data_IF_852292065648
#
_entry.id   IF_852292065648
#
_cell.length_a   1.000
_cell.length_b   1.000
_cell.length_c   1.000
_cell.angle_alpha   90.00
_cell.angle_beta   90.00
_cell.angle_gamma   90.00
#
_symmetry.space_group_name_H-M   'P 1'
#
loop_
_entity.id
_entity.type
_entity.pdbx_description
1 polymer ?
#
# COMPACT_ATOMS: atom_id res chain seq x y z
N UNK A 1 -17.05 -10.79 -22.52
CA UNK A 1 -17.81 -11.72 -22.00
C UNK A 1 -18.09 -11.17 -20.31
N UNK A 2 -19.12 -10.19 -20.57
CA UNK A 2 -19.93 -9.69 -19.70
C UNK A 2 -20.38 -10.36 -18.44
N UNK A 3 -20.18 -10.23 -17.13
CA UNK A 3 -20.45 -9.87 -15.53
C UNK A 3 -21.17 -11.46 -15.32
N UNK A 4 -21.13 -12.52 -14.63
CA UNK A 4 -21.67 -12.91 -14.10
C UNK A 4 -21.17 -13.98 -13.02
N UNK A 5 -20.25 -13.30 -12.27
CA UNK A 5 -19.47 -13.42 -10.61
C UNK A 5 -19.84 -12.98 -9.34
N UNK A 6 -18.86 -13.58 -8.75
CA UNK A 6 -19.27 -13.26 -6.92
C UNK A 6 -18.09 -12.21 -7.08
N UNK A 7 -18.32 -11.13 -6.95
CA UNK A 7 -17.20 -10.10 -5.91
C UNK A 7 -16.84 -9.09 -4.74
N UNK A 8 -16.27 -9.13 -4.56
CA UNK A 8 -16.06 -9.23 -2.82
C UNK A 8 -14.95 -8.00 -2.64
N UNK A 9 -15.29 -6.80 -1.98
CA UNK A 9 -14.27 -5.47 -1.59
C UNK A 9 -14.42 -5.15 -0.37
N UNK A 10 -13.26 -5.94 0.54
CA UNK A 10 -13.22 -5.56 1.94
C UNK A 10 -11.90 -4.63 2.36
N UNK A 11 -10.96 -4.02 1.11
CA UNK A 11 -10.32 -2.88 1.76
C UNK A 11 -10.51 -1.57 1.33
N UNK A 12 -11.52 -1.39 2.33
CA UNK A 12 -12.70 -0.16 2.31
C UNK A 12 -13.84 -1.04 2.95
N UNK A 13 -15.02 -0.26 2.65
CA UNK A 13 -16.28 -0.40 2.92
C UNK A 13 -16.71 -2.09 2.55
N UNK A 14 -17.36 -2.22 3.20
CA UNK A 14 -17.55 -4.22 1.99
C UNK A 14 -18.55 -3.49 1.30
N UNK A 15 -18.56 -4.08 0.15
CA UNK A 15 -18.89 -4.15 -1.19
C UNK A 15 -19.65 -5.41 -1.72
N UNK A 16 -20.17 -6.51 -1.89
CA UNK A 16 -20.66 -7.73 -2.54
C UNK A 16 -21.61 -7.25 -3.53
N UNK A 17 -20.92 -7.73 -4.67
CA UNK A 17 -21.75 -7.97 -6.04
C UNK A 17 -22.03 -9.54 -6.02
N UNK A 18 -23.05 -9.79 -7.02
CA UNK A 18 -23.25 -10.83 -7.77
C UNK A 18 -23.65 -10.62 -8.70
N UNK A 19 -22.87 -11.08 -10.42
CA UNK A 19 -23.49 -11.06 -11.27
C UNK A 19 -23.73 -9.47 -11.77
N UNK A 20 -22.86 -8.39 -11.54
CA UNK A 20 -23.06 -7.23 -11.11
C UNK A 20 -23.98 -6.55 -10.32
N UNK A 21 -24.67 -7.10 -9.76
CA UNK A 21 -26.20 -6.69 -9.15
C UNK A 21 -25.83 -6.73 -7.70
N UNK A 22 -25.89 -5.16 -6.79
CA UNK A 22 -25.19 -5.24 -5.10
C UNK A 22 -25.93 -6.13 -4.51
N UNK A 23 -25.21 -7.13 -3.60
CA UNK A 23 -25.75 -7.43 -2.59
C UNK A 23 -25.87 -7.04 -1.06
N UNK A 24 -26.80 -6.81 -0.39
CA UNK A 24 -26.91 -6.61 0.63
C UNK A 24 -26.71 -7.39 1.79
N UNK A 25 -25.86 -7.13 2.85
CA UNK A 25 -25.59 -8.13 3.93
C UNK A 25 -26.37 -7.63 5.35
N UNK A 26 -27.20 -7.41 5.45
CA UNK A 26 -27.82 -6.14 6.91
C UNK A 26 -26.92 -6.88 8.01
N UNK A 27 -27.03 -7.94 8.30
CA UNK A 27 -26.68 -8.60 9.34
C UNK A 27 -25.40 -8.76 9.67
N UNK A 28 -24.72 -8.20 10.75
CA UNK A 28 -23.10 -7.93 11.32
C UNK A 28 -21.96 -9.72 10.79
N UNK A 29 -23.41 -10.37 11.60
CA UNK A 29 -22.13 -12.01 11.49
C UNK A 29 -22.23 -12.29 10.27
N UNK A 30 -23.41 -11.83 9.06
CA UNK A 30 -22.92 -12.55 7.98
C UNK A 30 -22.04 -11.35 7.26
N UNK A 31 -22.00 -10.31 7.48
CA UNK A 31 -20.87 -9.87 6.63
C UNK A 31 -19.36 -10.15 7.30
N UNK A 32 -19.10 -10.14 8.63
CA UNK A 32 -17.97 -10.55 9.00
C UNK A 32 -17.73 -12.13 8.65
N UNK A 33 -18.45 -13.20 8.57
CA UNK A 33 -18.64 -14.32 7.82
C UNK A 33 -18.15 -14.46 6.15
N UNK A 34 -18.76 -13.55 5.38
CA UNK A 34 -18.19 -13.42 4.31
C UNK A 34 -16.68 -13.25 3.89
N UNK A 35 -16.17 -12.09 4.76
CA UNK A 35 -15.09 -11.40 4.96
C UNK A 35 -13.99 -12.27 5.01
N UNK A 36 -14.19 -13.37 6.22
CA UNK A 36 -13.64 -14.07 6.51
C UNK A 36 -13.39 -15.38 5.56
N UNK A 37 -14.60 -15.99 5.52
CA UNK A 37 -14.17 -16.74 3.51
C UNK A 37 -13.76 -15.91 2.63
N UNK A 38 -14.12 -15.20 2.13
CA UNK A 38 -13.12 -14.21 1.37
C UNK A 38 -11.43 -14.01 1.51
N UNK A 39 -11.07 -13.82 2.61
CA UNK A 39 -9.59 -13.98 2.49
C UNK A 39 -8.99 -14.99 2.60
N UNK A 40 -9.37 -16.26 2.54
CA UNK A 40 -8.98 -17.66 2.35
C UNK A 40 -9.96 -17.99 1.37
N UNK A 41 -10.14 -17.09 0.49
CA UNK A 41 -11.20 -17.85 -1.18
C UNK A 41 -10.41 -18.67 -1.65
N UNK A 42 -11.12 -19.82 -2.01
CA UNK A 42 -10.38 -20.96 -2.39
C UNK A 42 -9.88 -22.28 -1.42
N UNK A 43 -9.44 -21.53 -0.37
CA UNK A 43 -9.24 -22.52 0.61
C UNK A 43 -10.38 -22.72 1.74
N UNK A 44 -10.07 -24.01 2.45
CA UNK A 44 -11.18 -24.40 3.21
C UNK A 44 -10.65 -23.94 4.84
N UNK A 45 -11.73 -23.15 5.21
CA UNK A 45 -11.71 -22.69 6.68
C UNK A 45 -12.98 -23.06 7.60
N UNK A 46 -11.82 -23.96 8.77
CA UNK A 46 -12.27 -24.48 9.60
C UNK A 46 -14.13 -23.81 10.41
N UNK A 47 -14.94 -24.55 11.08
CA UNK A 47 -15.68 -24.04 11.93
C UNK A 47 -15.62 -23.30 13.05
N UNK A 48 -14.30 -23.70 13.27
CA UNK A 48 -13.52 -23.69 14.63
C UNK A 48 -13.40 -21.96 14.57
N UNK A 49 -12.49 -21.96 13.54
CA UNK A 49 -12.18 -20.82 13.20
C UNK A 49 -13.37 -19.22 12.70
N UNK A 50 -13.99 -19.85 12.10
CA UNK A 50 -15.05 -19.40 11.63
C UNK A 50 -16.38 -19.14 13.09
N UNK A 51 -16.15 -19.63 13.75
CA UNK A 51 -16.54 -19.48 14.94
C UNK A 51 -16.55 -18.57 16.15
N UNK A 52 -14.92 -18.45 15.87
CA UNK A 52 -13.77 -17.15 16.51
C UNK A 52 -14.06 -16.06 15.84
N UNK A 53 -14.06 -16.16 14.88
CA UNK A 53 -14.03 -14.89 13.78
C UNK A 53 -15.66 -14.11 14.49
N UNK A 54 -16.57 -14.71 14.75
CA UNK A 54 -18.07 -14.48 14.65
C UNK A 54 -18.53 -14.10 15.71
N UNK A 55 -17.78 -14.83 16.66
CA UNK A 55 -18.23 -14.66 18.53
C UNK A 55 -17.20 -14.08 19.21
N UNK A 56 -15.74 -14.34 18.93
CA UNK A 56 -14.68 -13.93 19.69
C UNK A 56 -14.46 -15.36 20.94
N UNK A 57 -14.37 -14.86 21.75
CA UNK A 57 -13.99 -15.77 22.84
C UNK A 57 -15.70 -16.25 23.49
N UNK A 58 -16.56 -15.55 23.28
CA UNK A 58 -18.00 -15.76 23.67
C UNK A 58 -18.77 -16.96 22.80
N UNK A 59 -18.42 -17.97 22.66
CA UNK A 59 -18.77 -19.16 21.51
C UNK A 59 -20.06 -19.75 22.42
N UNK A 60 -21.22 -19.43 21.44
CA UNK A 60 -22.38 -20.84 21.25
C UNK A 60 -22.27 -21.80 21.99
N UNK A 61 -22.98 -22.32 22.79
CA UNK A 61 -23.31 -23.24 23.06
C UNK A 61 -23.22 -24.26 21.70
N UNK A 62 -23.57 -24.51 21.17
CA UNK A 62 -23.23 -25.50 19.79
C UNK A 62 -22.91 -24.54 18.39
N UNK A 63 -21.52 -23.94 18.16
CA UNK A 63 -20.64 -23.11 17.52
C UNK A 63 -21.05 -23.58 16.06
N UNK A 64 -21.06 -25.24 15.69
CA UNK A 64 -20.98 -25.59 14.30
C UNK A 64 -22.46 -25.39 14.07
N UNK A 65 -23.75 -25.61 14.92
CA UNK A 65 -24.81 -25.54 14.39
C UNK A 65 -25.45 -23.88 13.95
N UNK A 66 -24.28 -23.02 15.02
CA UNK A 66 -24.81 -21.71 14.48
C UNK A 66 -23.95 -21.24 13.19
N UNK A 67 -22.87 -21.67 13.15
CA UNK A 67 -22.21 -21.53 11.59
C UNK A 67 -22.75 -22.28 10.77
N UNK A 68 -23.35 -23.27 10.37
CA UNK A 68 -24.09 -23.81 9.59
C UNK A 68 -24.99 -22.99 9.37
N UNK A 69 -25.99 -22.44 10.67
CA UNK A 69 -27.55 -21.57 10.03
C UNK A 69 -26.48 -19.86 9.20
N UNK A 70 -25.68 -19.96 9.66
CA UNK A 70 -25.17 -18.23 9.23
C UNK A 70 -24.81 -18.78 7.60
N UNK A 71 -23.89 -19.89 7.41
CA UNK A 71 -23.67 -20.67 6.06
C UNK A 71 -24.87 -20.32 5.48
N UNK A 72 -25.91 -21.12 5.66
CA UNK A 72 -27.02 -21.63 4.91
C UNK A 72 -27.71 -19.92 4.33
N UNK A 73 -28.03 -18.84 5.45
CA UNK A 73 -28.71 -17.82 4.98
C UNK A 73 -27.36 -17.23 3.90
N UNK A 74 -26.09 -16.98 4.10
CA UNK A 74 -24.90 -16.38 3.23
C UNK A 74 -25.18 -17.14 1.91
N UNK A 75 -25.52 -18.52 1.58
CA UNK A 75 -25.66 -18.99 0.41
C UNK A 75 -27.12 -18.56 -0.33
N UNK A 76 -27.83 -18.46 0.53
CA UNK A 76 -29.23 -17.39 -0.31
C UNK A 76 -28.95 -16.12 -0.24
N UNK A 77 -27.75 -15.60 0.02
CA UNK A 77 -27.81 -14.30 -0.48
C UNK A 77 -26.51 -14.11 -1.62
N UNK A 78 -25.89 -14.68 -1.87
CA UNK A 78 -24.78 -14.95 -2.53
C UNK A 78 -24.68 -15.72 -3.92
N UNK A 79 -25.65 -16.50 -3.40
CA UNK A 79 -26.21 -18.26 -4.38
C UNK A 79 -25.20 -19.36 -3.61
N UNK A 80 -26.01 -20.71 -3.71
CA UNK A 80 -25.58 -21.80 -3.28
C UNK A 80 -24.36 -22.41 -3.70
N UNK A 81 -24.09 -22.25 -4.80
CA UNK A 81 -22.46 -22.96 -5.34
C UNK A 81 -21.56 -22.57 -5.02
N UNK A 82 -21.72 -20.69 -4.36
CA UNK A 82 -20.48 -20.17 -4.12
C UNK A 82 -19.93 -20.63 -3.02
N UNK A 83 -20.57 -21.05 -2.08
CA UNK A 83 -19.84 -21.93 -0.60
C UNK A 83 -19.92 -22.93 -0.65
N UNK A 84 -18.97 -23.80 -0.71
CA UNK A 84 -18.66 -25.67 -0.51
C UNK A 84 -18.82 -25.98 0.90
N UNK A 85 -19.41 -27.35 1.43
CA UNK A 85 -19.30 -27.70 2.36
C UNK A 85 -17.78 -28.73 2.17
N UNK A 86 -16.96 -28.83 3.13
CA UNK A 86 -16.12 -29.90 3.22
C UNK A 86 -16.25 -30.11 4.65
N UNK A 87 -15.70 -31.59 5.04
CA UNK A 87 -15.54 -32.64 6.15
C UNK A 87 -15.43 -31.53 7.50
N UNK A 88 -14.50 -30.41 7.76
CA UNK A 88 -14.30 -30.04 9.20
C UNK A 88 -14.21 -28.38 8.55
N UNK A 89 -15.25 -27.43 7.47
CA UNK A 89 -15.26 -26.38 7.54
C UNK A 89 -16.31 -26.01 6.04
N UNK A 90 -15.78 -24.83 5.42
CA UNK A 90 -16.15 -24.64 4.73
C UNK A 90 -15.43 -23.51 3.26
N UNK A 91 -15.47 -23.65 1.62
CA UNK A 91 -15.11 -23.31 0.63
C UNK A 91 -15.45 -21.83 0.22
N UNK A 92 -15.43 -20.77 0.51
CA UNK A 92 -15.63 -19.81 -0.70
C UNK A 92 -15.21 -19.90 -2.30
N UNK A 93 -16.28 -20.46 -3.17
CA UNK A 93 -15.64 -20.54 -4.23
C UNK A 93 -15.89 -19.73 -4.91
N UNK A 94 -14.54 -18.69 -5.38
CA UNK A 94 -14.82 -17.75 -6.17
C UNK A 94 -13.61 -17.63 -6.39
N UNK A 95 -13.10 -16.39 -7.56
CA UNK A 95 -11.72 -16.47 -8.50
C UNK A 95 -11.24 -15.90 -7.36
N UNK A 96 -9.91 -15.79 -6.87
CA UNK A 96 -9.33 -15.16 -6.10
C UNK A 96 -8.98 -13.28 -6.50
N UNK A 97 -8.91 -13.31 -8.00
CA UNK A 97 -9.04 -11.95 -8.87
C UNK A 97 -10.45 -11.32 -8.39
N UNK A 98 -11.04 -11.57 -8.11
CA UNK A 98 -12.76 -10.88 -7.80
C UNK A 98 -12.60 -10.72 -6.46
N UNK A 99 -11.75 -10.92 -5.43
CA UNK A 99 -11.42 -10.73 -3.96
C UNK A 99 -10.23 -9.79 -3.69
N UNK A 100 -10.57 -8.32 -3.69
CA UNK A 100 -9.82 -7.37 -3.83
C UNK A 100 -8.71 -7.19 -3.10
N UNK A 101 -8.35 -8.28 -1.40
CA UNK A 101 -7.78 -8.54 -0.69
C UNK A 101 -6.61 -9.31 -1.41
N UNK A 102 -7.36 -10.79 -1.98
CA UNK A 102 -6.36 -11.47 -2.81
C UNK A 102 -5.43 -10.81 -3.75
N UNK A 103 -6.55 -10.32 -4.61
CA UNK A 103 -5.97 -9.78 -5.74
C UNK A 103 -4.55 -8.73 -5.84
N UNK A 104 -4.96 -7.80 -4.49
CA UNK A 104 -3.91 -6.87 -3.99
C UNK A 104 -2.57 -7.51 -3.25
N UNK A 105 -3.15 -8.67 -3.23
CA UNK A 105 -1.61 -9.48 -2.92
C UNK A 105 -0.60 -9.98 -3.41
N UNK A 106 -1.89 -10.24 -4.41
CA UNK A 106 -0.95 -11.08 -5.96
C UNK A 106 -0.74 -9.79 -6.48
N UNK A 107 -0.77 -8.66 -7.07
CA UNK A 107 -0.72 -7.53 -7.60
C UNK A 107 0.67 -6.51 -7.07
N UNK A 108 0.90 -6.47 -5.53
CA UNK A 108 2.18 -6.54 -4.86
C UNK A 108 3.34 -7.86 -5.05
N UNK A 109 2.99 -8.57 -5.12
CA UNK A 109 3.57 -9.88 -5.50
C UNK A 109 4.40 -9.79 -6.77
N UNK A 110 3.86 -9.34 -7.79
CA UNK A 110 3.57 -9.34 -9.47
C UNK A 110 4.92 -8.57 -9.69
N UNK A 111 4.48 -6.90 -8.53
CA UNK A 111 5.20 -5.42 -8.79
C UNK A 111 6.21 -5.94 -8.35
N UNK A 112 6.97 -6.98 -7.21
CA UNK A 112 8.03 -7.12 -6.41
C UNK A 112 9.43 -7.94 -7.49
N UNK A 113 8.28 -8.93 -8.32
CA UNK A 113 8.93 -9.89 -9.89
C UNK A 113 9.13 -8.79 -10.48
N UNK A 114 8.32 -7.74 -11.22
CA UNK A 114 8.40 -7.04 -11.55
C UNK A 114 9.97 -5.66 -11.69
N UNK A 115 10.44 -5.80 -10.43
CA UNK A 115 11.48 -4.58 -9.99
C UNK A 115 12.09 -4.33 -10.69
N UNK A 116 12.03 -3.06 -10.83
CA UNK A 116 13.05 -2.19 -11.87
C UNK A 116 12.41 -2.09 -13.90
N UNK A 117 11.35 -2.63 -13.87
CA UNK A 117 10.81 -2.45 -15.47
C UNK A 117 9.85 -1.60 -15.20
N UNK A 118 9.21 -1.16 -16.56
CA UNK A 118 8.13 0.13 -16.37
C UNK A 118 7.12 -0.70 -16.01
N UNK A 119 6.72 -2.18 -16.26
CA UNK A 119 5.58 -2.37 -15.16
C UNK A 119 5.14 -2.39 -13.91
N UNK A 120 6.53 -2.55 -13.31
CA UNK A 120 6.25 -1.93 -11.83
C UNK A 120 5.46 -1.03 -11.17
N UNK A 121 5.72 -0.29 -12.39
CA UNK A 121 4.73 1.10 -11.69
C UNK A 121 2.96 1.13 -11.95
N UNK A 122 2.64 0.52 -12.93
CA UNK A 122 1.58 0.35 -13.20
C UNK A 122 0.94 -1.03 -12.28
N UNK A 123 1.33 -1.84 -12.27
CA UNK A 123 1.47 -2.91 -10.94
C UNK A 123 0.82 -2.26 -9.15
N UNK A 124 1.86 -1.81 -9.06
CA UNK A 124 2.00 -0.65 -8.14
C UNK A 124 0.42 0.21 -7.74
N UNK A 125 0.34 0.97 -8.91
CA UNK A 125 -0.63 1.68 -8.81
C UNK A 125 -2.07 1.16 -8.91
N UNK A 126 -1.98 0.16 -9.56
CA UNK A 126 -3.20 -1.06 -9.75
C UNK A 126 -3.22 -1.55 -7.97
N UNK A 127 -2.66 -2.01 -7.74
CA UNK A 127 -2.93 -2.38 -6.16
C UNK A 127 -3.34 -1.45 -5.35
N UNK A 128 -2.53 -0.40 -5.56
CA UNK A 128 -3.11 1.31 -4.71
C UNK A 128 -4.48 1.18 -4.91
N UNK A 129 -5.23 1.51 -6.22
CA UNK A 129 -6.49 2.05 -6.35
C UNK A 129 -7.43 1.01 -5.18
N UNK A 130 -7.09 -0.86 -5.31
CA UNK A 130 -8.09 -1.12 -4.51
C UNK A 130 -8.46 -0.96 -3.17
N UNK A 131 -7.62 -0.09 -2.38
CA UNK A 131 -7.48 0.61 -1.15
C UNK A 131 -8.72 2.07 -1.03
N UNK A 132 -10.32 1.63 -0.64
CA UNK A 132 -10.77 2.82 -0.84
C UNK A 132 -11.13 2.86 0.38
N UNK A 133 -10.70 2.66 1.89
CA UNK A 133 -10.64 3.14 3.00
C UNK A 133 -9.85 1.78 4.08
N UNK A 134 -10.18 2.05 5.23
CA UNK A 134 -9.96 1.13 6.33
C UNK A 134 -9.72 -0.18 5.76
N UNK A 135 -9.18 -1.18 5.80
CA UNK A 135 -9.25 -2.60 5.66
C UNK A 135 -10.87 -3.48 6.38
N UNK A 136 -11.54 -3.75 6.02
CA UNK A 136 -12.71 -4.15 7.10
C UNK A 136 -13.18 -3.44 7.47
N UNK A 137 -14.49 -2.23 7.05
CA UNK A 137 -14.83 -1.26 7.39
C UNK A 137 -15.94 -1.79 7.56
N UNK A 138 -17.15 -1.11 8.72
CA UNK A 138 -18.22 -1.74 8.96
C UNK A 138 -18.18 -3.39 9.09
N UNK A 139 -17.50 -4.20 9.27
CA UNK A 139 -17.20 -5.29 9.58
C UNK A 139 -16.61 -5.37 10.80
N UNK A 140 -17.59 -6.35 11.62
CA UNK A 140 -17.72 -6.55 13.33
C UNK A 140 -16.92 -7.70 13.56
N UNK A 141 -16.03 -8.04 13.70
CA UNK A 141 -14.93 -9.65 13.61
C UNK A 141 -13.31 -8.99 14.68
N UNK A 142 -13.41 -9.47 15.49
CA UNK A 142 -12.03 -9.03 16.07
C UNK A 142 -10.72 -9.88 16.08
N UNK A 143 -11.24 -11.17 15.46
CA UNK A 143 -10.22 -11.83 14.95
C UNK A 143 -9.88 -11.47 13.56
N UNK A 144 -10.25 -10.38 12.42
CA UNK A 144 -9.86 -10.17 11.04
C UNK A 144 -9.15 -8.83 11.77
N UNK A 145 -9.83 -8.06 12.88
CA UNK A 145 -8.56 -7.09 13.31
C UNK A 145 -7.31 -7.02 13.96
N UNK A 146 -7.46 -8.66 14.63
CA UNK A 146 -6.11 -8.53 15.16
C UNK A 146 -5.55 -10.10 14.53
N UNK A 147 -5.78 -10.47 13.04
CA UNK A 147 -5.08 -11.82 12.81
C UNK A 147 -4.11 -10.84 11.11
N UNK A 148 -5.45 -10.32 10.59
CA UNK A 148 -5.60 -9.77 9.24
C UNK A 148 -4.81 -8.75 8.76
N UNK A 149 -5.86 -8.14 9.57
CA UNK A 149 -5.60 -6.37 9.46
C UNK A 149 -3.87 -5.81 9.66
N UNK A 150 -3.69 -6.12 10.46
CA UNK A 150 -1.82 -5.53 10.75
C UNK A 150 -1.22 -5.79 9.44
N UNK A 151 -1.24 -7.37 8.82
CA UNK A 151 -0.04 -7.70 7.76
C UNK A 151 -0.71 -7.10 6.78
N UNK A 152 -2.23 -6.45 6.77
CA UNK A 152 -2.61 -5.87 4.85
C UNK A 152 -2.49 -4.65 5.12
N UNK A 153 -2.20 -3.98 6.55
CA UNK A 153 -2.10 -2.55 6.53
C UNK A 153 -0.53 -2.25 6.38
N UNK A 154 0.18 -3.17 6.83
CA UNK A 154 1.56 -3.33 6.53
C UNK A 154 1.91 -3.38 4.85
N UNK A 155 1.36 -4.10 4.50
CA UNK A 155 1.65 -4.53 3.05
C UNK A 155 0.88 -3.36 2.31
N UNK A 156 -0.02 -2.67 2.88
CA UNK A 156 -0.60 -1.51 2.01
C UNK A 156 0.62 -0.60 2.14
N UNK A 157 1.08 0.11 3.39
CA UNK A 157 2.06 1.03 3.87
C UNK A 157 3.32 0.69 2.86
N UNK A 158 4.00 -0.25 2.52
CA UNK A 158 4.86 -0.57 1.94
C UNK A 158 4.70 -0.45 0.33
N UNK A 159 3.46 -0.89 0.11
CA UNK A 159 2.86 -0.40 -1.45
C UNK A 159 2.90 1.21 -1.44
N UNK A 160 2.53 2.13 -0.79
CA UNK A 160 2.11 3.25 -0.75
C UNK A 160 3.92 3.90 -0.90
N UNK A 161 4.65 3.61 -0.37
CA UNK A 161 6.12 3.83 -0.08
C UNK A 161 7.03 3.46 -1.26
N UNK A 162 6.37 2.36 -1.48
CA UNK A 162 7.33 2.20 -3.20
C UNK A 162 6.43 2.69 -4.46
N UNK A 163 5.31 3.33 -4.39
CA UNK A 163 4.53 4.45 -5.38
C UNK A 163 5.59 5.19 -5.72
N UNK A 164 5.93 5.65 -4.12
CA UNK A 164 6.37 7.07 -3.77
C UNK A 164 7.75 7.20 -4.43
N UNK A 165 8.58 5.87 -4.30
CA UNK A 165 10.03 5.96 -4.47
C UNK A 165 10.05 5.52 -6.22
N UNK A 166 9.02 5.10 -6.89
CA UNK A 166 8.66 5.33 -8.26
C UNK A 166 8.15 6.51 -8.65
N UNK A 167 7.73 7.59 -7.78
CA UNK A 167 7.20 8.59 -8.65
C UNK A 167 8.27 9.69 -8.46
N UNK A 168 9.34 9.70 -6.97
CA UNK A 168 10.32 9.85 -6.94
C UNK A 168 11.22 10.14 -8.17
N UNK A 169 11.77 8.85 -8.28
CA UNK A 169 12.77 8.58 -9.43
C UNK A 169 12.18 9.32 -10.95
N UNK A 170 11.00 9.57 -10.90
CA UNK A 170 10.86 9.84 -12.30
C UNK A 170 10.28 11.96 -12.37
N UNK A 171 10.55 12.16 -11.08
CA UNK A 171 9.92 13.83 -10.87
C UNK A 171 8.73 14.25 -10.49
N UNK A 172 8.07 13.14 -10.32
CA UNK A 172 6.67 13.66 -10.06
C UNK A 172 6.24 14.10 -8.54
N UNK A 173 6.73 15.20 -8.29
CA UNK A 173 6.90 15.48 -7.00
C UNK A 173 5.32 15.68 -5.99
N UNK A 174 4.61 16.68 -6.84
CA UNK A 174 3.53 17.54 -6.48
C UNK A 174 2.33 16.83 -5.92
N UNK A 175 2.05 15.56 -6.36
CA UNK A 175 1.08 14.85 -5.89
C UNK A 175 1.21 13.86 -4.84
N UNK A 176 2.43 13.92 -4.55
CA UNK A 176 2.36 12.70 -3.54
C UNK A 176 2.56 13.53 -1.97
N UNK A 177 2.64 15.09 -1.90
CA UNK A 177 3.16 15.69 -0.98
C UNK A 177 1.89 14.96 -0.02
N UNK A 178 0.58 15.98 -0.09
CA UNK A 178 -0.46 15.77 0.55
C UNK A 178 -1.12 14.48 1.10
N UNK A 179 -0.77 13.35 0.07
CA UNK A 179 -0.92 12.04 0.52
C UNK A 179 0.48 11.30 1.66
N UNK A 180 1.73 11.95 1.53
CA UNK A 180 2.56 11.37 2.39
C UNK A 180 2.13 11.91 3.63
N UNK A 181 2.20 13.39 3.87
CA UNK A 181 1.17 14.36 4.86
C UNK A 181 -0.06 13.63 6.11
N UNK A 182 -0.76 12.59 5.13
CA UNK A 182 -1.73 12.31 5.83
C UNK A 182 -1.55 11.25 6.19
N UNK A 183 -0.93 10.30 5.70
CA UNK A 183 -0.39 8.78 5.88
C UNK A 183 0.71 8.67 7.45
N UNK A 184 1.50 10.19 7.29
CA UNK A 184 3.11 10.24 8.15
C UNK A 184 2.24 10.66 9.55
N UNK A 185 0.86 11.57 9.17
CA UNK A 185 0.11 11.98 10.30
C UNK A 185 -0.89 10.72 11.83
N UNK A 186 -0.95 9.58 9.98
CA UNK A 186 -1.73 8.31 10.51
C UNK A 186 -0.54 7.77 11.24
N UNK A 187 0.01 7.79 10.49
CA UNK A 187 1.24 6.53 11.26
C UNK A 187 2.57 7.50 11.80
N UNK A 188 2.66 7.88 13.39
CA UNK A 188 3.34 8.72 13.49
C UNK A 188 4.88 8.46 13.68
N UNK A 189 4.93 7.31 13.65
CA UNK A 189 6.51 6.04 14.37
C UNK A 189 6.92 5.96 13.28
N UNK A 190 6.48 5.81 11.97
CA UNK A 190 7.34 5.09 10.71
C UNK A 190 7.81 6.55 10.27
N UNK A 191 8.82 5.94 10.53
CA UNK A 191 9.96 7.22 10.09
C UNK A 191 10.69 7.03 8.46
N UNK A 192 10.03 5.75 7.91
CA UNK A 192 9.91 5.28 6.24
C UNK A 192 9.19 6.39 5.60
N UNK A 193 8.28 6.88 6.22
CA UNK A 193 7.04 7.93 5.28
C UNK A 193 7.54 9.47 5.59
N UNK A 194 7.68 9.59 6.78
CA UNK A 194 8.35 10.68 7.48
C UNK A 194 10.29 11.34 6.66
N UNK A 195 10.59 10.48 6.50
CA UNK A 195 11.96 10.48 5.27
C UNK A 195 11.54 10.68 4.01
N UNK A 196 10.56 10.13 3.27
CA UNK A 196 9.98 10.36 1.66
C UNK A 196 9.25 11.44 1.86
N UNK A 197 8.54 12.18 2.84
CA UNK A 197 7.95 13.28 2.90
C UNK A 197 8.90 14.59 2.82
N UNK A 198 9.81 14.29 3.32
CA UNK A 198 10.86 15.10 3.77
C UNK A 198 11.77 15.63 2.76
N UNK A 199 12.24 14.32 1.55
CA UNK A 199 12.96 14.33 0.09
C UNK A 199 12.37 14.88 -0.90
N UNK A 200 10.46 14.36 -0.81
CA UNK A 200 9.99 15.22 -1.47
C UNK A 200 9.73 16.88 -1.55
N UNK A 201 9.10 17.18 0.16
CA UNK A 201 9.40 18.41 0.14
C UNK A 201 10.65 19.28 -0.25
N UNK A 202 11.93 18.84 0.03
CA UNK A 202 13.44 19.31 -0.43
C UNK A 202 12.84 19.52 -1.95
N UNK A 203 12.64 18.28 -2.55
CA UNK A 203 12.55 18.33 -4.18
C UNK A 203 11.78 19.11 -4.72
N UNK A 204 10.82 19.40 -4.42
CA UNK A 204 9.62 20.90 -4.17
C UNK A 204 9.67 21.73 -4.11
N UNK A 205 11.26 22.40 -3.62
CA UNK A 205 11.20 23.59 -3.05
C UNK A 205 11.24 23.91 -1.95
N UNK A 206 10.54 23.44 -0.61
CA UNK A 206 9.69 23.34 0.28
C UNK A 206 10.84 22.94 1.64
N UNK A 207 11.66 23.31 1.21
CA UNK A 207 13.14 22.78 2.12
C UNK A 207 12.76 23.36 3.94
N UNK A 208 12.56 24.82 3.69
CA UNK A 208 12.22 25.21 5.48
C UNK A 208 11.02 24.22 6.11
N UNK A 209 9.94 24.02 5.47
CA UNK A 209 8.80 23.03 6.08
C UNK A 209 9.49 21.88 6.09
N UNK A 210 10.39 21.08 5.51
CA UNK A 210 10.84 19.98 5.56
C UNK A 210 11.64 19.83 6.99
N UNK A 211 12.59 20.97 6.88
CA UNK A 211 13.30 20.93 8.17
C UNK A 211 12.42 21.46 9.74
N UNK A 212 11.41 22.06 9.70
CA UNK A 212 10.60 22.18 10.13
C UNK A 212 9.66 20.70 11.10
N UNK A 213 9.23 20.05 9.92
CA UNK A 213 8.77 18.67 9.95
C UNK A 213 9.78 17.37 10.76
N UNK A 214 10.72 17.74 10.35
CA UNK A 214 11.80 16.76 10.85
C UNK A 214 12.43 17.40 12.44
N UNK A 215 12.15 18.47 12.72
CA UNK A 215 12.34 18.79 14.25
C UNK A 215 10.93 18.50 14.89
N UNK A 216 10.05 18.15 14.54
CA UNK A 216 8.58 17.55 14.63
C UNK A 216 8.76 16.12 15.11
N UNK A 217 9.16 15.73 14.17
CA UNK A 217 9.38 14.47 14.77
C UNK A 217 10.47 13.59 15.67
N UNK A 218 11.67 14.50 15.45
CA UNK A 218 12.48 14.35 16.11
C UNK A 218 12.18 14.44 17.58
N UNK A 219 11.13 15.51 18.05
CA UNK A 219 10.86 16.03 19.17
C UNK A 219 9.83 14.57 19.84
N UNK A 220 8.72 14.48 19.16
CA UNK A 220 8.09 13.35 19.26
C UNK A 220 8.51 11.58 19.18
N UNK A 221 9.65 11.40 19.11
CA UNK A 221 10.76 10.08 19.01
C UNK A 221 10.83 10.13 20.37
N UNK A 222 11.71 11.45 20.54
CA UNK A 222 12.07 11.45 21.92
C UNK A 222 11.01 11.56 23.10
N UNK A 223 9.75 12.10 23.00
CA UNK A 223 9.16 12.25 24.17
C UNK A 223 8.28 10.64 24.41
N UNK A 224 8.08 10.01 23.17
CA UNK A 224 6.96 8.66 23.16
C UNK A 224 7.84 8.06 23.21
N UNK A 225 9.47 7.55 22.77
CA UNK A 225 10.09 6.61 22.87
C UNK A 225 11.04 6.44 23.63
N UNK A 226 11.35 7.92 23.91
CA UNK A 226 12.71 8.00 24.43
C UNK A 226 14.26 7.90 23.30
N UNK A 227 13.90 8.00 22.12
CA UNK A 227 14.72 7.80 21.31
C UNK A 227 14.69 9.12 20.58
N UNK A 228 16.25 8.61 19.77
CA UNK A 228 16.86 9.24 18.45
C UNK A 228 16.30 9.13 17.26
N UNK A 229 16.00 10.13 16.05
CA UNK A 229 15.77 9.72 14.88
C UNK A 229 16.85 8.31 14.78
N UNK A 230 16.19 7.77 13.53
CA UNK A 230 17.21 6.70 12.46
C UNK A 230 18.38 7.50 12.32
N UNK A 231 19.52 6.01 12.04
CA UNK A 231 20.81 6.47 11.11
C UNK A 231 20.34 6.91 9.81
N UNK A 232 18.86 6.40 8.66
CA UNK A 232 18.15 7.25 7.83
C UNK A 232 17.88 8.46 7.55
N UNK A 233 17.08 8.69 8.48
CA UNK A 233 16.54 9.95 9.00
C UNK A 233 17.56 11.11 9.18
N UNK A 234 18.54 10.53 9.65
CA UNK A 234 19.89 11.53 10.52
C UNK A 234 20.46 11.83 8.81
N UNK A 235 20.65 11.24 8.00
CA UNK A 235 21.77 10.92 6.51
C UNK A 235 20.27 12.30 6.02
N UNK A 236 19.18 11.80 5.78
CA UNK A 236 17.95 12.84 5.19
C UNK A 236 18.39 14.13 5.65
N UNK A 237 18.40 14.52 6.83
CA UNK A 237 18.16 15.76 7.55
C UNK A 237 19.65 16.94 7.08
N UNK A 238 20.82 15.42 7.50
CA UNK A 238 22.26 16.09 6.92
C UNK A 238 22.25 16.59 5.39
N UNK A 239 21.30 16.10 4.21
CA UNK A 239 20.66 16.43 3.17
C UNK A 239 20.27 17.64 3.56
N UNK A 240 19.29 17.80 3.88
CA UNK A 240 18.25 19.26 3.87
C UNK A 240 19.16 20.18 4.27
N UNK A 241 19.63 20.28 4.79
CA UNK A 241 20.84 21.51 6.02
C UNK A 241 21.61 22.14 4.66
N UNK A 242 21.76 21.07 3.28
CA UNK A 242 23.01 21.29 2.07
C UNK A 242 22.16 22.45 1.24
N UNK A 243 23.01 23.75 1.00
CA UNK A 243 22.21 24.33 -0.10
C UNK A 243 21.43 22.98 -1.36
N UNK A 244 20.25 22.92 -1.94
CA UNK A 244 20.21 22.38 -3.10
C UNK A 244 20.67 23.07 -4.39
N UNK A 245 20.93 22.51 -5.15
CA UNK A 245 21.43 23.03 -6.86
C UNK A 245 20.38 23.90 -6.70
N UNK A 246 20.79 24.95 -6.89
CA UNK A 246 19.68 25.94 -7.98
C UNK A 246 19.14 25.56 -8.74
N UNK A 247 18.00 24.70 -9.19
CA UNK A 247 17.17 24.69 -10.22
C UNK A 247 16.97 26.18 -11.19
N UNK A 248 17.97 26.00 -11.82
CA UNK A 248 17.85 27.54 -13.08
C UNK A 248 16.94 28.14 -13.01
N UNK A 249 16.73 29.76 -12.69
CA UNK A 249 15.77 30.66 -13.74
C UNK A 249 14.28 30.30 -13.21
N UNK A 250 14.10 31.10 -12.32
CA UNK A 250 12.67 31.56 -12.31
C UNK A 250 13.21 33.01 -12.58
N UNK A 251 12.72 33.52 -13.39
CA UNK A 251 12.95 34.70 -14.18
C UNK A 251 11.82 35.07 -13.30
N UNK A 252 12.66 36.59 -12.35
CA UNK A 252 11.58 37.37 -11.30
C UNK A 252 10.77 37.92 -11.38
N UNK A 253 9.82 37.28 -10.90
CA UNK A 253 8.27 38.10 -10.57
C UNK A 253 8.78 38.97 -10.86
N UNK A 254 8.08 39.98 -12.37
CA UNK A 254 8.36 41.61 -12.68
C UNK A 254 8.77 42.91 -11.87
N UNK A 255 10.42 43.00 -11.98
CA UNK A 255 10.59 44.18 -10.99
C UNK A 255 12.04 44.28 -11.67
N UNK A 256 12.56 43.75 -12.68
CA UNK A 256 13.69 44.05 -13.66
C UNK A 256 14.98 43.34 -12.94
N UNK A 257 15.77 42.57 -13.08
CA UNK A 257 16.77 42.16 -12.89
C UNK A 257 17.48 41.65 -14.73
N UNK A 258 18.52 41.74 -15.89
CA UNK A 258 19.08 41.56 -16.82
C UNK A 258 20.11 40.89 -16.47
N UNK A 259 20.49 39.94 -17.61
CA UNK A 259 21.44 38.67 -17.51
C UNK A 259 22.94 38.65 -16.83
N UNK A 260 22.92 37.65 -15.67
CA UNK A 260 24.47 36.92 -16.26
C UNK A 260 24.64 35.46 -16.41
N UNK A 261 25.57 35.72 -17.58
CA UNK A 261 25.78 33.95 -17.89
C UNK A 261 26.39 33.25 -16.84
N UNK A 262 26.83 31.39 -16.68
CA UNK A 262 27.38 30.90 -16.24
C UNK A 262 27.07 29.81 -15.52
N UNK A 263 26.93 28.45 -16.29
CA UNK A 263 26.35 27.68 -16.43
C UNK A 263 27.32 26.36 -15.37
N UNK A 264 26.32 25.54 -14.63
CA UNK A 264 27.25 24.44 -13.96
C UNK A 264 26.08 22.97 -14.02
N UNK A 265 26.51 22.02 -14.80
CA UNK A 265 25.94 20.69 -14.93
C UNK A 265 26.26 20.00 -13.61
N UNK A 266 25.53 19.27 -13.00
CA UNK A 266 26.03 18.47 -11.91
C UNK A 266 25.86 17.27 -12.68
N UNK A 267 27.58 16.68 -13.08
CA UNK A 267 27.70 15.70 -13.73
C UNK A 267 27.87 14.29 -12.62
N UNK A 268 27.50 13.44 -12.36
CA UNK A 268 27.63 12.10 -11.54
C UNK A 268 28.73 10.59 -12.30
N UNK A 269 29.58 10.56 -11.50
CA UNK A 269 30.84 9.56 -12.45
C UNK A 269 30.13 8.24 -12.47
N UNK A 270 30.11 7.81 -13.92
CA UNK A 270 29.93 6.14 -14.08
C UNK A 270 30.91 5.26 -13.23
N UNK A 271 30.78 4.66 -12.56
CA UNK A 271 32.06 3.78 -11.94
C UNK A 271 32.81 2.55 -13.44
N UNK A 272 33.32 2.36 -14.14
CA UNK A 272 33.44 1.31 -15.29
C UNK A 272 33.86 0.22 -14.57
N UNK A 273 33.07 -1.05 -14.87
CA UNK A 273 33.54 -1.95 -14.79
C UNK A 273 33.68 -2.33 -16.37
N UNK A 274 34.48 -3.25 -16.15
CA UNK A 274 35.09 -3.15 -17.47
C UNK A 274 34.48 -4.69 -17.93
N UNK A 275 33.71 -4.44 -18.93
CA UNK A 275 33.35 -6.06 -19.45
C UNK A 275 34.05 -5.95 -21.20
N UNK A 276 34.69 -6.77 -21.30
CA UNK A 276 35.09 -7.16 -22.60
C UNK A 276 34.12 -7.74 -23.54
N UNK A 277 33.67 -7.14 -24.24
CA UNK A 277 32.95 -8.33 -25.54
C UNK A 277 32.77 -7.06 -26.57
N UNK A 278 33.15 -7.56 -27.61
CA UNK A 278 32.89 -7.03 -29.04
C UNK A 278 31.90 -6.47 -29.91
N UNK A 279 30.88 -6.15 -30.11
CA UNK A 279 30.26 -5.44 -31.22
C UNK A 279 29.30 -4.62 -31.67
N UNK A 280 29.52 -3.62 -32.22
CA UNK A 280 28.81 -2.54 -31.69
C UNK A 280 27.75 -2.20 -32.27
N UNK A 281 26.46 -0.55 -31.53
CA UNK A 281 25.27 -0.53 -32.45
C UNK A 281 24.56 0.02 -31.65
N UNK A 282 24.95 1.66 -31.45
CA UNK A 282 24.63 2.55 -30.34
C UNK A 282 22.97 2.57 -30.73
N UNK A 283 22.45 2.83 -28.93
CA UNK A 283 20.95 3.40 -28.80
C UNK A 283 21.05 3.20 -27.39
N UNK A 284 21.54 4.12 -26.95
CA UNK A 284 21.51 4.23 -24.68
C UNK A 284 20.92 4.84 -24.62
N UNK A 285 19.86 4.01 -24.00
CA UNK A 285 18.60 4.91 -23.08
C UNK A 285 19.49 4.60 -21.16
N UNK A 286 20.02 5.16 -20.84
CA UNK A 286 20.32 5.22 -19.68
C UNK A 286 18.89 5.01 -18.27
N UNK A 287 19.02 4.12 -17.87
CA UNK A 287 18.11 4.02 -16.80
C UNK A 287 19.03 4.29 -15.17
N UNK A 288 18.68 5.19 -14.39
CA UNK A 288 19.09 5.26 -12.89
C UNK A 288 18.39 4.90 -11.75
N UNK A 289 18.81 3.16 -11.71
CA UNK A 289 18.11 2.38 -10.59
C UNK A 289 18.84 2.94 -9.50
N UNK A 290 18.57 2.70 -8.42
CA UNK A 290 18.57 3.29 -6.99
C UNK A 290 18.36 2.10 -6.53
N UNK A 291 19.73 0.94 -6.23
CA UNK A 291 18.96 -0.32 -5.00
C UNK A 291 19.19 0.31 -3.90
N UNK A 292 17.77 -0.42 -3.08
CA UNK A 292 17.29 -0.21 -1.87
C UNK A 292 18.19 -1.25 -1.67
N UNK A 293 19.22 -2.27 -1.06
CA UNK A 293 19.48 -3.33 -0.57
C UNK A 293 18.84 -3.47 0.97
N UNK A 294 17.19 -4.37 1.10
CA UNK A 294 16.75 -4.24 2.36
C UNK A 294 17.53 -5.81 2.32
N UNK A 295 18.34 -6.00 3.90
CA UNK A 295 18.25 -7.56 4.76
C UNK A 295 16.80 -7.30 5.20
#
# INVERSE_FOLDING_TARGET
>A
MDGGGLSIALLGPLEVRLDGAPVLLTTSRLRALLAVLAVFAGDAVTVERLALALWGEELPANARRSVQTYVTRLRRAIGRAAIRTTPDGYVLDVDPGQVDVLRFRALVAEAGRARGTAEERELVEEARRLWRGQPFEGIDSDWLRATVSPSLQELHLSTVERRVDLGLAEGRHGELVAELLGLAAGHPLRESLWGRLLVVLKASGRQAEALTLYERLRRRLADELGTDPSAELRRIHACLLRPGPRQGGVAVFTGVVEPCAGGCLISGKAVEGKVEGEGGGEGERRFLAFVWSSV
#
